data_IF_838526923163
#
_entry.id   IF_838526923163
#
_cell.length_a   1.000
_cell.length_b   1.000
_cell.length_c   1.000
_cell.angle_alpha   90.00
_cell.angle_beta   90.00
_cell.angle_gamma   90.00
#
_symmetry.space_group_name_H-M   'P 1'
#
loop_
_entity.id
_entity.type
_entity.pdbx_description
1 polymer ?
#
# COMPACT_ATOMS: atom_id res chain seq x y z
N UNK A 1 36.51 -22.13 -45.46
CA UNK A 1 37.10 -20.21 -45.37
C UNK A 1 35.46 -19.62 -44.51
N UNK A 2 36.71 -19.09 -43.40
CA UNK A 2 36.51 -17.85 -42.54
C UNK A 2 37.23 -17.58 -41.39
N UNK A 3 37.17 -16.35 -41.89
CA UNK A 3 38.54 -15.33 -41.64
C UNK A 3 38.59 -15.60 -39.80
N UNK A 4 39.74 -15.04 -39.23
CA UNK A 4 40.26 -14.98 -38.05
C UNK A 4 40.61 -13.35 -37.54
N UNK A 5 39.75 -13.00 -36.80
CA UNK A 5 40.34 -11.49 -36.60
C UNK A 5 40.74 -11.33 -34.84
N UNK A 6 41.50 -11.10 -34.43
CA UNK A 6 42.23 -11.03 -33.37
C UNK A 6 42.51 -9.37 -33.11
N UNK A 7 41.84 -9.05 -31.45
CA UNK A 7 42.47 -7.69 -31.11
C UNK A 7 42.48 -8.23 -29.47
N UNK A 8 43.76 -7.33 -29.43
CA UNK A 8 44.95 -6.79 -28.16
C UNK A 8 44.41 -5.95 -26.85
N UNK A 9 44.71 -6.23 -25.76
CA UNK A 9 44.87 -5.61 -24.73
C UNK A 9 44.48 -4.56 -24.98
N UNK A 10 44.19 -3.18 -23.70
CA UNK A 10 44.68 -2.67 -22.86
C UNK A 10 44.26 -2.44 -21.49
N UNK A 11 45.88 -2.45 -20.66
CA UNK A 11 45.57 -2.43 -19.26
C UNK A 11 45.00 -0.96 -18.79
N UNK A 12 44.64 -0.65 -17.53
CA UNK A 12 44.40 0.61 -17.14
C UNK A 12 45.34 0.57 -15.61
N UNK A 13 46.35 1.36 -14.79
CA UNK A 13 46.74 1.79 -13.92
C UNK A 13 46.58 2.24 -13.01
N UNK A 14 46.40 2.07 -11.69
CA UNK A 14 45.95 2.92 -10.45
C UNK A 14 46.98 3.93 -10.12
N UNK A 15 46.43 4.55 -9.22
CA UNK A 15 47.66 5.22 -8.11
C UNK A 15 47.60 6.86 -8.14
N UNK A 16 47.08 8.14 -7.62
CA UNK A 16 47.65 8.79 -6.55
C UNK A 16 46.94 9.80 -6.13
N UNK A 17 47.25 9.73 -4.54
CA UNK A 17 46.76 11.00 -3.58
C UNK A 17 47.63 12.28 -3.63
N UNK A 18 46.60 13.11 -3.93
CA UNK A 18 47.26 14.80 -3.43
C UNK A 18 46.58 15.82 -3.52
N UNK A 19 46.39 16.17 -2.21
CA UNK A 19 46.85 17.46 -2.05
C UNK A 19 45.61 18.89 -2.88
N UNK A 20 44.86 19.59 -1.45
CA UNK A 20 44.21 21.02 -1.52
C UNK A 20 45.40 21.72 -1.63
N UNK A 21 44.72 23.15 -2.39
CA UNK A 21 45.32 24.57 -1.87
C UNK A 21 43.89 25.01 -1.38
N UNK A 22 44.22 26.00 -0.49
CA UNK A 22 43.15 26.97 -0.03
C UNK A 22 44.01 27.83 -1.37
N UNK A 23 42.38 29.06 -1.43
CA UNK A 23 42.69 30.97 -1.29
C UNK A 23 41.32 31.25 -1.56
N UNK A 24 41.47 32.54 -1.03
CA UNK A 24 40.36 33.58 -1.35
C UNK A 24 39.05 33.61 -1.27
N UNK A 25 38.92 34.14 0.10
CA UNK A 25 37.40 35.05 0.78
C UNK A 25 37.67 36.25 -0.30
N UNK A 26 36.90 36.27 -1.16
CA UNK A 26 35.98 37.33 -1.44
C UNK A 26 35.17 38.12 -0.98
N UNK A 27 34.84 39.61 -0.25
CA UNK A 27 33.87 40.31 0.09
C UNK A 27 33.04 40.60 -1.26
N UNK A 28 31.62 40.38 -1.25
CA UNK A 28 31.02 40.98 -1.79
C UNK A 28 29.99 41.19 -0.48
N UNK A 29 29.36 43.15 -0.82
CA UNK A 29 28.89 43.53 0.40
C UNK A 29 27.47 42.73 -0.06
N UNK A 30 26.60 42.66 1.01
CA UNK A 30 25.00 42.34 0.82
C UNK A 30 24.33 44.10 0.76
N UNK A 31 23.66 43.62 -0.47
CA UNK A 31 22.74 44.82 -0.66
C UNK A 31 21.44 43.80 -0.05
N UNK A 32 20.66 44.94 1.30
CA UNK A 32 19.30 43.97 1.88
C UNK A 32 18.31 43.66 0.65
N UNK A 33 18.17 43.00 0.46
CA UNK A 33 17.08 42.33 -0.37
C UNK A 33 15.80 42.57 1.13
N UNK A 34 15.17 43.04 0.99
CA UNK A 34 13.70 42.15 1.89
C UNK A 34 12.98 41.46 1.31
N UNK A 35 13.17 39.96 2.49
CA UNK A 35 12.66 38.82 1.74
C UNK A 35 11.24 39.53 2.28
N UNK A 36 10.48 39.58 1.41
CA UNK A 36 9.25 39.35 1.29
C UNK A 36 8.34 37.75 1.49
N UNK A 37 8.23 36.86 2.51
CA UNK A 37 7.83 35.75 2.77
C UNK A 37 6.80 35.91 1.96
N UNK A 38 6.64 35.27 0.43
CA UNK A 38 5.74 34.40 -0.12
C UNK A 38 4.84 33.47 0.39
N UNK A 39 3.94 33.46 0.58
CA UNK A 39 3.02 32.53 1.87
C UNK A 39 2.95 31.88 0.80
N UNK A 40 3.75 31.18 0.34
CA UNK A 40 3.53 29.47 -0.43
C UNK A 40 2.65 28.99 -0.25
N UNK A 41 1.08 29.05 -0.62
CA UNK A 41 0.04 28.56 -0.36
C UNK A 41 -0.09 27.22 -1.80
N UNK A 42 0.28 26.36 -0.23
CA UNK A 42 0.26 25.20 -0.42
C UNK A 42 -0.87 24.18 -1.74
N UNK A 43 -0.43 24.23 -2.61
CA UNK A 43 -2.07 23.24 -3.31
C UNK A 43 -2.41 22.24 -2.23
N UNK A 44 -3.54 22.51 -1.86
CA UNK A 44 -4.02 20.99 -1.55
C UNK A 44 -3.90 19.51 -1.59
N UNK A 45 -4.45 19.79 -3.50
CA UNK A 45 -4.42 18.83 -3.89
C UNK A 45 -2.87 17.93 -4.08
N UNK A 46 -1.92 18.66 -4.47
CA UNK A 46 -0.27 18.52 -4.42
C UNK A 46 -0.06 17.91 -3.08
N UNK A 47 -0.04 18.57 -1.86
CA UNK A 47 0.27 17.83 -0.64
C UNK A 47 -0.70 16.83 -0.48
N UNK A 48 -1.93 16.44 -0.87
CA UNK A 48 -2.68 15.40 -0.39
C UNK A 48 -1.72 14.00 -1.72
N UNK A 49 -1.79 14.85 -2.87
CA UNK A 49 -1.06 13.67 -4.28
C UNK A 49 0.68 13.07 -3.86
N UNK A 50 1.22 13.95 -2.68
CA UNK A 50 2.36 14.07 -1.99
C UNK A 50 2.17 12.66 -1.46
N UNK A 51 1.24 12.09 -0.39
CA UNK A 51 0.86 11.30 0.77
C UNK A 51 0.87 10.11 0.09
N UNK A 52 0.46 9.92 -1.29
CA UNK A 52 0.51 8.82 -1.90
C UNK A 52 1.33 8.19 -2.82
N UNK A 53 2.05 9.55 -3.28
CA UNK A 53 3.65 9.17 -3.41
C UNK A 53 4.40 8.80 -2.37
N UNK A 54 4.43 8.97 -1.48
CA UNK A 54 4.91 8.70 -0.38
C UNK A 54 4.82 6.98 0.39
N UNK A 55 4.13 6.25 -0.28
CA UNK A 55 3.80 5.06 0.20
C UNK A 55 5.25 4.35 -0.22
N UNK A 56 6.21 4.35 0.67
CA UNK A 56 6.83 3.02 0.50
C UNK A 56 7.38 1.88 1.63
N UNK A 57 6.23 1.85 2.45
CA UNK A 57 5.62 0.74 3.17
C UNK A 57 4.35 0.09 3.28
N UNK A 58 4.56 -1.47 3.29
CA UNK A 58 2.86 -1.91 3.74
C UNK A 58 2.35 -0.92 4.96
N UNK A 59 2.98 -0.38 6.17
CA UNK A 59 2.50 -0.08 7.20
C UNK A 59 1.63 1.54 6.41
N UNK A 60 2.67 2.01 5.82
CA UNK A 60 2.07 3.46 4.92
C UNK A 60 0.89 3.25 3.96
N UNK A 61 0.45 2.05 3.45
CA UNK A 61 -0.68 1.59 2.81
C UNK A 61 -1.16 1.62 3.75
N UNK A 62 -1.58 0.97 4.89
CA UNK A 62 -2.29 0.73 6.26
C UNK A 62 -2.84 2.21 7.06
N UNK A 63 -1.72 2.65 7.17
CA UNK A 63 -2.30 3.94 7.65
C UNK A 63 -2.99 5.04 7.07
N UNK A 64 -3.00 4.61 5.27
CA UNK A 64 -3.99 5.64 4.76
C UNK A 64 -5.21 5.77 4.87
N UNK A 65 -5.70 4.36 5.11
CA UNK A 65 -6.94 3.95 5.23
C UNK A 65 -7.71 4.47 3.88
N UNK A 66 -6.93 4.17 3.01
CA UNK A 66 -8.06 4.31 1.77
C UNK A 66 -8.04 3.07 1.18
N UNK A 67 -9.59 2.65 0.99
CA UNK A 67 -10.09 1.63 0.98
C UNK A 67 -9.99 1.23 -0.94
N UNK A 68 -10.09 2.55 -1.45
CA UNK A 68 -10.25 2.37 -3.21
C UNK A 68 -8.76 1.45 -3.62
N UNK A 69 -7.52 2.77 -2.48
CA UNK A 69 -6.11 2.31 -2.86
C UNK A 69 -5.75 1.05 -2.50
N UNK A 70 -6.24 0.30 -1.39
CA UNK A 70 -6.65 -0.94 -0.89
C UNK A 70 -6.74 -1.83 -2.04
N UNK A 71 -8.25 -1.46 -2.19
CA UNK A 71 -8.91 -2.47 -3.20
C UNK A 71 -8.00 -2.58 -4.83
N UNK A 72 -7.79 -0.95 -5.41
CA UNK A 72 -7.05 -1.34 -6.22
C UNK A 72 -5.17 -2.21 -5.93
N UNK A 73 -4.80 -1.88 -4.89
CA UNK A 73 -3.55 -2.51 -4.88
C UNK A 73 -3.90 -4.38 -4.66
N UNK A 74 -5.03 -4.82 -4.20
CA UNK A 74 -5.55 -6.25 -3.88
C UNK A 74 -5.73 -6.75 -5.55
N UNK A 75 -6.33 -5.76 -6.86
CA UNK A 75 -6.41 -6.75 -7.79
C UNK A 75 -5.52 -6.41 -8.47
N UNK A 76 -4.41 -5.87 -8.14
CA UNK A 76 -2.73 -5.94 -8.71
C UNK A 76 -2.48 -6.97 -8.07
N UNK A 77 -2.35 -7.53 -7.00
CA UNK A 77 -2.04 -8.59 -6.37
C UNK A 77 -2.43 -9.79 -6.93
N UNK A 78 -3.79 -9.36 -7.04
CA UNK A 78 -5.17 -10.79 -7.63
C UNK A 78 -4.21 -11.17 -9.10
N UNK A 79 -4.04 -10.38 -9.81
CA UNK A 79 -3.43 -10.74 -11.29
C UNK A 79 -2.43 -11.15 -11.25
N UNK A 80 -1.10 -10.78 -10.32
CA UNK A 80 -0.02 -11.31 -10.20
C UNK A 80 0.07 -12.85 -9.51
N UNK A 81 -1.18 -13.38 -8.69
CA UNK A 81 -1.25 -13.99 -8.40
C UNK A 81 -0.22 -14.56 -6.77
N UNK A 82 0.08 -12.91 -6.36
CA UNK A 82 0.31 -12.78 -5.53
C UNK A 82 -0.60 -12.28 -4.24
N UNK A 83 -1.92 -12.22 -3.99
CA UNK A 83 -2.88 -11.50 -2.94
C UNK A 83 -2.89 -12.55 -1.54
N UNK A 84 -2.12 -13.55 -1.58
CA UNK A 84 -1.85 -14.69 -0.10
C UNK A 84 -0.90 -13.67 0.79
N UNK A 85 0.02 -12.89 0.01
CA UNK A 85 0.80 -12.02 0.70
C UNK A 85 0.64 -10.74 1.43
N UNK A 86 -0.31 -10.16 1.12
CA UNK A 86 -0.96 -8.92 1.72
C UNK A 86 -2.46 -9.52 2.66
N UNK A 87 -2.53 -10.72 2.24
CA UNK A 87 -3.77 -11.51 3.02
C UNK A 87 -3.06 -11.55 4.87
N UNK A 88 -1.96 -12.35 4.56
CA UNK A 88 -0.62 -12.86 5.50
C UNK A 88 -0.43 -11.72 6.30
N UNK A 89 -0.15 -11.05 5.99
CA UNK A 89 0.66 -9.39 6.41
C UNK A 89 -0.63 -8.98 7.29
N UNK A 90 -2.10 -8.54 6.82
CA UNK A 90 -3.08 -8.30 7.58
C UNK A 90 -3.22 -8.94 8.65
N UNK A 91 -3.34 -10.70 8.53
CA UNK A 91 -3.99 -10.98 9.38
C UNK A 91 -2.76 -11.39 10.79
N UNK A 92 -0.85 -11.15 10.30
CA UNK A 92 -0.78 -10.69 11.08
C UNK A 92 -0.21 -9.95 12.06
N UNK A 93 -1.27 -8.40 11.26
CA UNK A 93 -1.03 -7.46 12.13
C UNK A 93 -2.52 -7.68 13.15
N UNK A 94 -3.65 -8.13 12.42
CA UNK A 94 -4.54 -8.62 13.54
C UNK A 94 -4.15 -9.40 14.82
N UNK A 95 -3.30 -10.50 14.53
CA UNK A 95 -2.92 -11.04 15.75
C UNK A 95 -2.18 -10.41 16.00
N UNK A 96 -1.53 -9.51 16.25
CA UNK A 96 -1.09 -8.93 16.97
C UNK A 96 -1.56 -7.92 17.74
N UNK A 97 -2.50 -7.02 17.16
CA UNK A 97 -3.95 -6.21 17.90
C UNK A 97 -4.20 -7.40 19.03
N UNK A 98 -4.58 -8.69 18.51
CA UNK A 98 -5.54 -9.22 19.64
C UNK A 98 -4.27 -9.57 20.55
N UNK A 99 -3.19 -10.01 20.28
CA UNK A 99 -2.46 -10.18 22.06
C UNK A 99 -2.00 -8.95 22.65
N UNK A 100 -1.99 -7.47 21.79
CA UNK A 100 -1.62 -6.63 22.54
C UNK A 100 -3.44 -6.66 23.37
N UNK A 101 -4.34 -6.54 23.20
CA UNK A 101 -5.61 -6.23 23.85
C UNK A 101 -5.55 -7.14 24.94
N UNK A 102 -5.57 -8.19 24.77
CA UNK A 102 -5.44 -9.13 25.53
C UNK A 102 -5.17 -9.02 26.87
N UNK A 103 -3.13 -8.09 26.90
CA UNK A 103 -2.45 -7.91 27.91
C UNK A 103 -2.91 -6.50 28.96
N UNK A 104 -3.42 -5.79 28.02
CA UNK A 104 -4.13 -4.35 28.51
C UNK A 104 -6.03 -4.43 29.90
N UNK A 105 -5.43 -5.57 30.12
CA UNK A 105 -6.37 -5.78 31.48
C UNK A 105 -6.74 -4.44 31.97
N UNK A 106 -7.70 -3.69 32.59
CA UNK A 106 -7.60 -2.52 33.56
C UNK A 106 -6.92 -3.02 34.76
N UNK A 107 -5.81 -2.10 35.29
CA UNK A 107 -5.56 -2.14 36.85
C UNK A 107 -6.42 -2.41 37.82
N UNK A 108 -6.76 -3.46 38.86
CA UNK A 108 -7.59 -3.03 39.80
C UNK A 108 -7.73 -1.95 40.87
N UNK A 109 -6.92 -1.12 40.62
CA UNK A 109 -6.63 -0.16 41.63
C UNK A 109 -7.75 1.46 41.24
N UNK A 110 -8.60 0.74 40.20
CA UNK A 110 -9.65 2.30 40.44
C UNK A 110 -11.41 1.68 41.24
N UNK A 111 -11.13 0.78 41.77
CA UNK A 111 -12.58 -0.07 42.69
C UNK A 111 -12.49 1.19 43.98
N UNK A 112 -12.02 1.94 44.22
CA UNK A 112 -12.25 2.90 45.65
C UNK A 112 -12.04 4.36 45.21
N UNK A 113 -13.33 5.13 45.07
CA UNK A 113 -13.39 5.77 44.98
C UNK A 113 -14.37 7.33 44.07
N UNK A 114 -15.79 6.89 43.89
CA UNK A 114 -16.69 8.18 43.90
C UNK A 114 -18.02 7.63 44.15
N UNK A 115 -18.69 7.55 45.24
CA UNK A 115 -20.46 7.43 45.20
C UNK A 115 -20.43 9.07 45.10
N UNK A 116 -21.51 9.66 43.90
CA UNK A 116 -22.01 10.63 44.62
C UNK A 116 -23.21 10.63 42.82
N UNK A 117 -24.23 11.01 42.54
CA UNK A 117 -25.65 10.03 41.85
C UNK A 117 -25.74 11.01 40.46
N UNK A 118 -26.68 10.15 39.95
CA UNK A 118 -27.64 9.97 38.46
C UNK A 118 -27.61 11.36 38.38
N UNK A 119 -27.58 11.99 37.00
CA UNK A 119 -28.41 12.68 35.92
C UNK A 119 -28.85 11.55 34.45
N UNK A 120 -30.01 11.25 34.84
CA UNK A 120 -30.58 11.05 32.97
C UNK A 120 -30.11 12.24 31.78
N UNK A 121 -29.54 11.26 31.36
CA UNK A 121 -30.18 12.08 29.81
C UNK A 121 -29.59 11.08 28.79
N UNK A 122 -30.64 11.27 27.64
CA UNK A 122 -31.29 10.11 26.27
C UNK A 122 -30.09 10.31 25.44
N UNK A 123 -29.62 9.24 24.73
CA UNK A 123 -30.28 8.83 23.10
C UNK A 123 -28.71 8.66 22.95
N UNK A 124 -28.08 7.87 22.11
CA UNK A 124 -27.21 7.40 20.49
C UNK A 124 -27.70 5.79 19.82
N UNK A 125 -28.03 5.74 19.49
CA UNK A 125 -28.61 4.74 18.76
C UNK A 125 -27.88 4.66 17.76
N UNK A 126 -27.01 4.25 16.85
CA UNK A 126 -26.54 3.78 15.68
C UNK A 126 -25.23 2.74 15.62
N UNK A 127 -25.51 1.76 15.36
CA UNK A 127 -24.54 0.69 15.57
C UNK A 127 -24.82 0.49 13.94
N UNK A 128 -23.55 0.28 12.92
CA UNK A 128 -23.66 0.03 11.61
C UNK A 128 -23.07 -1.17 11.93
N UNK A 129 -23.19 -1.84 10.51
CA UNK A 129 -22.91 -3.40 10.69
C UNK A 129 -21.41 -3.91 10.19
N UNK A 130 -20.67 -4.61 10.40
CA UNK A 130 -19.44 -5.09 9.92
C UNK A 130 -19.66 -6.52 9.61
N UNK A 131 -20.13 -7.52 8.79
CA UNK A 131 -20.32 -8.82 8.26
C UNK A 131 -18.81 -9.42 8.58
N UNK A 132 -18.31 -10.07 8.81
CA UNK A 132 -17.44 -11.11 8.05
C UNK A 132 -17.83 -12.30 9.36
N UNK A 133 -17.49 -13.53 8.73
CA UNK A 133 -17.64 -14.71 9.29
C UNK A 133 -16.26 -15.09 10.39
N UNK A 134 -15.90 -14.46 11.63
CA UNK A 134 -15.49 -15.32 12.42
C UNK A 134 -15.87 -15.58 13.93
N UNK A 135 -17.20 -15.71 13.71
CA UNK A 135 -18.07 -15.20 14.63
C UNK A 135 -18.56 -16.69 15.52
N UNK A 136 -18.15 -17.72 15.02
CA UNK A 136 -18.17 -19.42 15.48
C UNK A 136 -17.24 -20.15 16.09
N UNK A 137 -15.98 -19.57 16.82
CA UNK A 137 -15.29 -20.43 17.96
C UNK A 137 -15.17 -19.53 18.74
N UNK A 138 -15.97 -18.53 19.10
CA UNK A 138 -16.13 -17.62 20.61
C UNK A 138 -16.36 -18.63 21.53
N UNK A 139 -15.84 -19.83 21.75
CA UNK A 139 -15.97 -20.76 23.35
C UNK A 139 -15.85 -20.02 24.12
N UNK A 140 -16.89 -19.51 24.84
CA UNK A 140 -16.71 -18.58 26.04
C UNK A 140 -16.36 -19.11 27.17
N UNK A 141 -14.82 -19.46 26.95
CA UNK A 141 -14.28 -20.11 28.32
C UNK A 141 -13.87 -18.85 29.09
N UNK A 142 -14.84 -18.71 30.16
CA UNK A 142 -14.67 -17.70 31.12
C UNK A 142 -13.40 -18.67 32.33
N UNK A 143 -12.32 -18.19 32.04
CA UNK A 143 -11.52 -18.78 33.47
C UNK A 143 -10.27 -17.89 33.22
N UNK A 144 -10.47 -16.92 34.35
CA UNK A 144 -8.96 -15.98 34.56
C UNK A 144 -7.98 -16.51 34.95
N UNK A 145 -7.21 -16.33 34.05
CA UNK A 145 -5.77 -16.93 34.66
C UNK A 145 -4.73 -17.87 33.54
N UNK A 146 -5.35 -19.10 33.32
CA UNK A 146 -5.32 -19.68 32.76
C UNK A 146 -5.71 -19.41 30.71
N UNK A 147 -6.58 -19.52 30.52
CA UNK A 147 -6.72 -19.45 29.05
C UNK A 147 -6.20 -18.65 28.35
N UNK A 148 -5.37 -17.42 29.07
CA UNK A 148 -4.50 -16.37 28.09
C UNK A 148 -3.45 -17.33 27.49
N UNK A 149 -3.28 -18.28 27.64
CA UNK A 149 -1.36 -18.79 27.56
C UNK A 149 -2.35 -19.96 26.79
N UNK A 150 -3.83 -20.34 25.54
CA UNK A 150 -4.05 -20.94 25.08
C UNK A 150 -4.42 -19.92 23.74
N UNK A 151 -4.66 -18.79 23.84
CA UNK A 151 -4.98 -17.85 22.43
C UNK A 151 -3.44 -18.04 21.84
N UNK A 152 -2.82 -17.78 21.62
CA UNK A 152 -1.35 -17.76 20.91
C UNK A 152 -1.10 -18.85 19.93
N UNK A 153 -0.66 -20.04 21.13
CA UNK A 153 -1.08 -21.51 20.18
C UNK A 153 -2.02 -21.35 19.37
N UNK A 154 -3.46 -21.21 19.28
CA UNK A 154 -4.62 -21.80 18.58
C UNK A 154 -4.28 -20.40 17.58
N UNK A 155 -3.93 -18.91 17.74
CA UNK A 155 -3.95 -18.00 16.95
C UNK A 155 -2.76 -18.73 15.88
N UNK A 156 -1.50 -18.92 16.23
CA UNK A 156 -0.67 -19.47 15.45
C UNK A 156 -1.20 -20.77 14.38
N UNK A 157 -1.43 -21.93 14.89
CA UNK A 157 -2.03 -23.07 14.50
C UNK A 157 -3.39 -22.59 13.17
N UNK A 158 -4.22 -21.26 13.27
CA UNK A 158 -4.52 -21.13 12.35
C UNK A 158 -3.74 -20.26 11.06
N UNK A 159 -3.19 -19.30 12.03
CA UNK A 159 -2.39 -19.04 10.89
C UNK A 159 -1.13 -19.52 9.82
N UNK A 160 -0.63 -21.37 10.55
CA UNK A 160 0.11 -22.08 10.03
C UNK A 160 -0.41 -23.04 9.18
N UNK A 161 -1.70 -22.81 9.59
CA UNK A 161 -2.46 -23.89 8.61
C UNK A 161 -3.13 -22.84 7.02
N UNK A 162 -3.17 -21.70 7.19
CA UNK A 162 -3.49 -20.74 6.21
C UNK A 162 -2.85 -20.43 5.63
N UNK A 163 -1.42 -19.98 6.19
CA UNK A 163 -0.19 -19.54 5.10
C UNK A 163 0.90 -19.95 4.87
N UNK A 164 1.03 -21.02 5.99
CA UNK A 164 2.14 -21.77 6.11
C UNK A 164 2.47 -22.77 5.20
N UNK A 165 1.43 -23.29 5.74
CA UNK A 165 1.35 -25.20 5.48
C UNK A 165 1.28 -25.13 3.65
N UNK A 166 1.90 -26.10 3.07
CA UNK A 166 2.54 -26.53 1.71
C UNK A 166 1.30 -26.77 1.19
N UNK A 167 0.59 -27.41 1.91
CA UNK A 167 -1.00 -27.97 1.33
C UNK A 167 -2.12 -26.87 1.54
N UNK A 168 -1.77 -25.18 2.00
CA UNK A 168 -2.80 -24.64 1.86
C UNK A 168 -3.14 -23.82 0.51
N UNK A 169 -3.91 -23.50 0.04
CA UNK A 169 -4.63 -22.66 -1.43
C UNK A 169 -3.72 -21.29 -0.81
N UNK A 170 -3.74 -20.91 0.54
CA UNK A 170 -3.48 -19.37 0.68
C UNK A 170 -2.16 -19.26 1.64
N UNK A 171 -1.05 -20.55 0.94
CA UNK A 171 0.18 -20.64 1.21
C UNK A 171 1.25 -19.44 0.70
N UNK A 172 1.84 -18.47 1.53
CA UNK A 172 2.83 -17.52 0.78
C UNK A 172 3.81 -18.04 0.90
N UNK A 173 5.26 -17.65 -0.28
CA UNK A 173 6.18 -18.10 -0.58
C UNK A 173 6.93 -17.20 0.19
N UNK A 174 7.53 -18.25 1.36
CA UNK A 174 8.33 -18.05 2.26
C UNK A 174 9.74 -18.90 2.40
N UNK A 175 10.70 -19.21 2.60
CA UNK A 175 12.15 -19.54 2.81
C UNK A 175 12.10 -20.94 3.54
N UNK A 176 12.56 -22.35 2.79
CA UNK A 176 12.33 -23.56 3.73
C UNK A 176 12.58 -23.32 5.49
N UNK A 177 13.86 -22.35 5.73
CA UNK A 177 14.36 -22.42 7.04
C UNK A 177 12.84 -22.04 8.01
N UNK A 178 12.26 -20.42 7.29
CA UNK A 178 11.06 -20.43 8.35
C UNK A 178 9.95 -21.47 8.31
N UNK A 179 9.80 -22.08 6.92
CA UNK A 179 8.93 -23.51 7.37
C UNK A 179 9.12 -24.53 8.17
N UNK A 180 10.55 -24.61 8.11
CA UNK A 180 11.06 -25.28 8.94
C UNK A 180 10.84 -25.30 10.98
N UNK A 181 11.31 -24.12 11.21
CA UNK A 181 11.12 -23.24 12.27
C UNK A 181 9.43 -23.39 13.11
N UNK A 182 8.58 -22.98 11.97
CA UNK A 182 7.18 -23.13 11.71
C UNK A 182 6.23 -24.38 12.22
N UNK A 183 7.34 -25.36 11.88
CA UNK A 183 6.60 -26.82 11.76
C UNK A 183 6.96 -27.16 13.38
N UNK A 184 8.47 -26.79 13.58
CA UNK A 184 8.93 -27.33 15.09
C UNK A 184 7.65 -26.79 16.07
N UNK A 185 7.52 -25.60 15.96
CA UNK A 185 6.80 -24.67 16.93
C UNK A 185 5.24 -25.58 17.00
N UNK A 186 4.61 -26.37 15.51
CA UNK A 186 3.10 -26.87 15.46
C UNK A 186 3.75 -28.21 16.46
N UNK A 187 4.75 -29.17 16.13
CA UNK A 187 4.78 -30.41 16.59
C UNK A 187 4.85 -29.83 18.43
N UNK A 188 5.63 -28.74 18.82
CA UNK A 188 5.67 -28.27 20.50
C UNK A 188 4.11 -28.00 20.70
N UNK A 189 3.58 -27.34 20.21
CA UNK A 189 2.31 -26.84 20.43
C UNK A 189 1.24 -28.17 20.29
N UNK A 190 1.63 -29.20 19.78
CA UNK A 190 0.98 -30.92 19.25
C UNK A 190 1.06 -31.92 20.73
N UNK A 191 2.54 -31.87 21.23
CA UNK A 191 3.20 -32.07 22.75
C UNK A 191 2.41 -31.54 23.46
N UNK A 192 2.49 -30.22 24.24
CA UNK A 192 2.31 -29.25 25.06
C UNK A 192 0.64 -29.43 25.07
N UNK A 193 -0.20 -29.19 23.77
CA UNK A 193 -1.73 -28.79 24.18
C UNK A 193 -2.29 -29.84 23.15
N UNK A 194 -2.14 -31.58 23.19
CA UNK A 194 -3.20 -32.47 22.04
C UNK A 194 -4.46 -32.46 22.14
N UNK A 195 -5.16 -31.60 22.61
CA UNK A 195 -7.19 -31.51 22.44
C UNK A 195 -6.97 -30.52 21.80
N UNK A 196 -5.65 -29.19 21.49
CA UNK A 196 -6.14 -28.58 20.27
C UNK A 196 -5.98 -28.92 18.94
N UNK A 197 -5.82 -29.86 18.37
CA UNK A 197 -5.48 -30.75 17.06
C UNK A 197 -6.81 -31.33 17.26
N UNK A 198 -7.51 -32.37 18.31
CA UNK A 198 -8.92 -33.70 18.00
C UNK A 198 -10.11 -32.90 17.61
N UNK A 199 -10.10 -31.22 17.39
CA UNK A 199 -10.93 -30.43 16.98
C UNK A 199 -11.31 -30.49 15.63
N UNK A 200 -10.19 -30.50 14.89
CA UNK A 200 -10.29 -29.90 13.19
C UNK A 200 -10.13 -30.98 12.13
N UNK A 201 -10.78 -32.40 12.57
CA UNK A 201 -10.60 -33.14 11.08
C UNK A 201 -12.52 -32.23 10.68
N UNK A 202 -12.31 -31.78 9.55
CA UNK A 202 -13.41 -31.75 9.10
C UNK A 202 -14.23 -32.80 8.87
N UNK A 203 -15.14 -33.21 8.92
CA UNK A 203 -16.01 -34.32 8.68
C UNK A 203 -16.66 -33.41 6.86
N UNK A 204 -15.72 -34.15 6.06
CA UNK A 204 -16.22 -34.14 5.03
C UNK A 204 -17.52 -34.68 4.39
N UNK A 205 -18.73 -33.64 4.19
CA UNK A 205 -19.85 -34.48 3.75
C UNK A 205 -19.68 -35.14 2.62
N UNK A 206 -19.33 -36.47 2.44
CA UNK A 206 -19.24 -37.47 1.24
C UNK A 206 -20.52 -36.87 0.34
N UNK A 207 -20.76 -36.29 -0.63
CA UNK A 207 -21.41 -36.24 -1.62
C UNK A 207 -21.88 -37.13 -2.59
N UNK A 208 -22.46 -38.17 -1.77
CA UNK A 208 -23.10 -39.48 -2.51
C UNK A 208 -24.08 -38.24 -4.23
N UNK A 209 -22.82 -38.92 -4.92
CA UNK A 209 -23.35 -38.40 -6.38
C UNK A 209 -24.22 -39.56 -6.60
N UNK A 210 -25.69 -39.41 -6.73
CA UNK A 210 -26.49 -40.20 -7.18
C UNK A 210 -26.03 -40.02 -9.23
N UNK A 211 -26.07 -40.99 -9.83
CA UNK A 211 -26.16 -41.20 -11.17
C UNK A 211 -27.20 -41.05 -11.54
N UNK A 212 -27.53 -40.07 -12.44
CA UNK A 212 -29.54 -40.26 -12.77
C UNK A 212 -28.52 -40.01 -14.75
N UNK A 213 -29.26 -40.67 -15.96
CA UNK A 213 -29.53 -39.99 -16.85
C UNK A 213 -28.93 -39.22 -17.67
N UNK A 214 -27.83 -39.95 -18.79
CA UNK A 214 -27.54 -39.94 -20.40
C UNK A 214 -28.28 -39.11 -20.74
N UNK A 215 -27.77 -38.38 -21.54
CA UNK A 215 -27.32 -37.72 -22.77
C UNK A 215 -26.46 -37.67 -23.91
N UNK A 216 -26.45 -38.66 -24.78
CA UNK A 216 -25.52 -39.21 -25.74
C UNK A 216 -25.38 -37.53 -27.12
N UNK A 217 -23.86 -37.12 -26.54
CA UNK A 217 -23.51 -35.95 -27.42
C UNK A 217 -22.11 -36.52 -28.22
N UNK A 218 -22.10 -36.59 -29.45
CA UNK A 218 -20.85 -37.29 -30.50
C UNK A 218 -19.72 -35.74 -30.00
N UNK A 219 -18.22 -35.32 -29.64
CA UNK A 219 -17.75 -34.32 -29.91
C UNK A 219 -16.97 -34.86 -31.13
N UNK A 220 -16.73 -33.51 -32.16
CA UNK A 220 -15.78 -33.76 -33.42
C UNK A 220 -14.39 -34.27 -33.13
N UNK A 221 -13.70 -34.39 -33.74
CA UNK A 221 -12.53 -34.65 -33.83
C UNK A 221 -11.65 -33.18 -34.12
N UNK A 222 -10.70 -33.06 -33.32
CA UNK A 222 -9.85 -31.85 -33.48
C UNK A 222 -8.38 -32.43 -33.20
N UNK A 223 -8.01 -32.28 -34.16
CA UNK A 223 -6.24 -32.93 -34.36
C UNK A 223 -5.65 -32.02 -34.14
N UNK A 224 -4.44 -32.18 -32.83
CA UNK A 224 -3.48 -30.96 -32.80
C UNK A 224 -2.43 -32.43 -32.08
N UNK A 225 -1.26 -32.32 -33.06
CA UNK A 225 -0.34 -32.87 -33.00
C UNK A 225 0.40 -31.94 -31.62
N UNK A 226 0.68 -32.14 -30.58
CA UNK A 226 1.86 -31.94 -29.62
C UNK A 226 3.26 -32.35 -30.13
N UNK A 227 4.00 -31.60 -30.79
CA UNK A 227 5.53 -31.99 -30.75
C UNK A 227 6.05 -31.81 -29.39
N UNK A 228 6.08 -32.65 -28.59
CA UNK A 228 7.24 -32.81 -26.91
C UNK A 228 8.60 -32.82 -27.71
N UNK A 229 9.46 -31.84 -27.74
CA UNK A 229 10.79 -31.65 -27.95
C UNK A 229 11.33 -31.84 -26.57
N UNK A 230 11.50 -32.54 -25.72
CA UNK A 230 12.65 -32.99 -24.39
C UNK A 230 13.92 -32.57 -24.73
N UNK A 231 14.86 -31.70 -24.21
CA UNK A 231 15.85 -30.79 -24.07
C UNK A 231 16.49 -31.15 -22.95
N UNK A 232 17.18 -32.59 -22.68
CA UNK A 232 17.92 -33.10 -21.57
C UNK A 232 18.94 -31.95 -20.94
N UNK A 233 18.81 -31.99 -20.09
CA UNK A 233 19.68 -30.70 -19.36
C UNK A 233 20.94 -31.69 -18.38
N UNK A 234 22.25 -31.30 -19.07
CA UNK A 234 23.21 -31.72 -19.33
C UNK A 234 23.55 -31.42 -17.34
N UNK A 235 24.12 -32.65 -16.48
CA UNK A 235 24.73 -32.81 -15.35
C UNK A 235 26.36 -32.63 -15.37
N UNK A 236 26.76 -31.30 -14.47
CA UNK A 236 28.00 -31.23 -13.95
C UNK A 236 28.51 -30.97 -13.07
N UNK A 237 29.65 -31.56 -12.69
CA UNK A 237 30.20 -32.17 -11.00
C UNK A 237 30.07 -31.34 -9.79
N UNK A 238 29.73 -31.79 -8.64
CA UNK A 238 29.74 -31.74 -6.95
C UNK A 238 31.17 -32.24 -7.22
N UNK A 239 32.08 -30.90 -6.41
CA UNK A 239 33.15 -31.12 -5.77
C UNK A 239 33.10 -31.16 -4.39
N UNK A 240 33.58 -32.13 -3.60
CA UNK A 240 33.74 -32.30 -2.59
C UNK A 240 34.87 -31.60 -1.85
N UNK A 241 34.07 -30.96 -0.30
CA UNK A 241 35.30 -30.73 0.22
C UNK A 241 35.33 -31.51 1.60
N UNK A 242 36.55 -32.85 1.84
CA UNK A 242 37.03 -33.03 2.80
C UNK A 242 37.61 -32.30 3.11
N UNK A 243 37.62 -32.81 5.37
CA UNK A 243 38.80 -32.42 5.89
C UNK A 243 39.10 -30.79 6.54
N UNK A 244 38.48 -30.88 7.74
CA UNK A 244 39.31 -30.64 9.04
C UNK A 244 39.10 -31.42 10.34
N UNK A 245 40.01 -32.10 10.81
CA UNK A 245 39.73 -32.41 11.83
C UNK A 245 40.79 -31.85 12.63
N UNK A 246 41.11 -32.15 14.38
CA UNK A 246 41.66 -31.98 15.22
C UNK A 246 41.33 -30.31 15.69
N UNK A 247 40.98 -30.00 17.30
CA UNK A 247 41.61 -30.34 18.42
C UNK A 247 40.18 -30.52 19.67
N UNK A 248 40.46 -31.52 20.35
CA UNK A 248 39.74 -32.68 21.47
C UNK A 248 40.15 -32.00 22.87
N UNK A 249 39.98 -31.11 23.44
CA UNK A 249 40.18 -30.79 24.69
C UNK A 249 38.88 -31.51 25.90
N UNK A 250 39.42 -32.44 26.22
CA UNK A 250 38.45 -33.66 27.38
C UNK A 250 38.96 -33.01 28.37
N UNK A 251 38.01 -31.72 28.81
CA UNK A 251 38.02 -31.59 30.59
C UNK A 251 37.12 -30.35 30.87
N UNK A 252 35.88 -31.04 31.33
CA UNK A 252 35.17 -30.26 32.58
C UNK A 252 33.75 -30.70 32.32
N UNK A 253 33.37 -31.80 32.64
CA UNK A 253 31.64 -32.26 33.15
C UNK A 253 31.60 -31.63 34.43
N UNK A 254 30.85 -30.51 34.84
CA UNK A 254 29.73 -30.59 36.02
C UNK A 254 29.08 -28.80 35.66
N UNK A 255 28.19 -28.90 36.23
CA UNK A 255 27.34 -27.56 36.22
C UNK A 255 27.65 -26.80 35.02
N UNK A 256 26.15 -26.85 33.98
CA UNK A 256 25.55 -25.68 33.14
C UNK A 256 24.50 -26.47 32.11
N UNK A 257 23.71 -27.50 32.43
CA UNK A 257 23.04 -27.96 31.56
C UNK A 257 21.55 -27.49 32.24
N UNK A 258 21.33 -26.40 32.69
CA UNK A 258 20.29 -25.64 32.68
C UNK A 258 19.21 -25.09 31.12
N UNK A 259 19.13 -26.45 30.43
CA UNK A 259 18.27 -26.21 29.75
C UNK A 259 17.08 -25.46 29.76
N UNK A 260 17.60 -23.91 29.24
CA UNK A 260 16.46 -22.86 29.30
C UNK A 260 15.49 -23.65 28.43
N UNK A 261 14.18 -24.12 29.39
CA UNK A 261 13.16 -23.94 28.53
C UNK A 261 12.39 -22.93 27.55
N UNK A 262 12.73 -22.85 26.32
CA UNK A 262 12.48 -21.78 25.73
C UNK A 262 11.54 -21.60 26.06
N UNK A 263 10.15 -20.79 26.56
CA UNK A 263 8.71 -20.60 26.56
C UNK A 263 8.05 -20.46 24.88
N UNK A 264 7.36 -21.09 24.94
CA UNK A 264 6.50 -21.68 23.88
C UNK A 264 6.33 -20.07 22.89
N UNK A 265 5.55 -19.16 24.03
CA UNK A 265 4.88 -17.87 23.47
C UNK A 265 6.60 -17.03 22.87
N UNK A 266 7.13 -17.47 22.76
CA UNK A 266 8.81 -16.38 22.69
C UNK A 266 8.73 -17.09 20.95
N UNK A 267 8.92 -18.57 20.90
CA UNK A 267 9.10 -19.43 19.77
C UNK A 267 8.06 -18.79 18.86
N UNK A 268 6.96 -18.82 18.98
CA UNK A 268 5.89 -18.57 18.47
C UNK A 268 6.08 -16.97 18.01
N UNK A 269 6.33 -15.76 18.26
CA UNK A 269 6.23 -14.59 18.55
C UNK A 269 7.38 -14.37 17.42
N UNK A 270 8.95 -15.14 17.68
CA UNK A 270 9.66 -14.86 16.98
C UNK A 270 9.77 -15.81 15.57
N UNK A 271 9.33 -16.32 15.50
CA UNK A 271 8.58 -16.91 14.13
C UNK A 271 7.51 -16.33 13.22
N UNK A 272 6.76 -15.28 14.34
CA UNK A 272 5.66 -14.49 13.82
C UNK A 272 6.77 -13.69 12.80
N UNK A 273 7.56 -12.57 14.00
CA UNK A 273 8.12 -11.33 13.11
C UNK A 273 8.91 -11.64 12.18
N UNK A 274 9.64 -13.39 12.48
CA UNK A 274 10.83 -13.32 10.93
C UNK A 274 9.41 -13.93 10.02
N UNK A 275 8.51 -14.33 9.95
CA UNK A 275 7.75 -13.86 8.47
C UNK A 275 7.35 -12.85 8.20
N UNK A 276 6.90 -12.43 9.21
CA UNK A 276 6.42 -10.86 8.58
C UNK A 276 7.15 -9.92 8.30
N UNK A 277 8.86 -10.42 8.54
CA UNK A 277 10.11 -9.02 8.30
C UNK A 277 10.15 -9.53 6.89
N UNK A 278 10.42 -10.93 6.62
CA UNK A 278 10.92 -11.34 5.70
C UNK A 278 9.79 -10.79 4.09
N UNK A 279 8.27 -11.06 4.76
CA UNK A 279 7.12 -10.45 3.75
C UNK A 279 7.31 -9.20 3.56
N UNK A 280 7.15 -8.26 4.46
CA UNK A 280 7.13 -6.58 4.43
C UNK A 280 8.94 -6.50 3.15
N UNK A 281 9.98 -7.41 3.72
CA UNK A 281 11.03 -7.22 2.50
C UNK A 281 10.43 -7.59 1.20
N UNK A 282 9.91 -8.52 0.85
CA UNK A 282 9.38 -8.70 -0.24
C UNK A 282 8.20 -7.68 -1.18
N UNK A 283 7.26 -7.26 0.10
CA UNK A 283 6.19 -6.46 -0.22
C UNK A 283 6.68 -5.00 -0.80
N UNK A 284 7.54 -4.71 -0.08
CA UNK A 284 8.52 -2.98 -0.04
C UNK A 284 9.15 -3.17 -1.32
N UNK A 285 10.09 -4.07 -1.64
CA UNK A 285 11.23 -4.00 -2.75
C UNK A 285 10.67 -4.37 -4.00
N UNK A 286 9.38 -5.66 -4.30
CA UNK A 286 9.31 -6.11 -5.07
C UNK A 286 7.75 -5.66 -5.67
N UNK A 287 6.89 -5.73 -4.70
CA UNK A 287 5.54 -5.65 -5.37
C UNK A 287 5.15 -4.22 -5.48
N UNK A 288 5.49 -3.31 -4.26
CA UNK A 288 4.81 -2.23 -4.37
C UNK A 288 5.95 -1.10 -5.21
N UNK A 289 7.45 -1.12 -5.43
CA UNK A 289 8.03 -0.58 -6.31
C UNK A 289 7.24 -0.84 -7.85
N UNK A 290 6.64 -1.99 -8.13
CA UNK A 290 6.16 -2.06 -9.43
C UNK A 290 4.52 -1.84 -9.45
N UNK A 291 4.02 -1.91 -8.31
CA UNK A 291 2.60 -1.05 -7.90
C UNK A 291 2.32 -0.03 -8.58
N UNK A 292 3.26 1.06 -8.18
CA UNK A 292 3.37 2.26 -8.37
C UNK A 292 3.62 2.57 -10.16
N UNK A 293 4.07 1.68 -10.58
CA UNK A 293 5.01 2.07 -11.38
C UNK A 293 3.69 1.60 -12.67
N UNK A 294 3.21 0.39 -12.36
CA UNK A 294 1.50 0.06 -12.68
C UNK A 294 0.13 0.96 -13.44
N UNK A 295 -0.19 0.72 -14.21
CA UNK A 295 -1.46 1.85 -15.04
C UNK A 295 -2.67 1.41 -14.61
N UNK A 296 -2.81 0.49 -13.63
CA UNK A 296 -3.88 1.01 -12.35
C UNK A 296 -3.61 1.75 -10.99
N UNK A 297 -2.42 1.43 -10.88
CA UNK A 297 -2.46 2.77 -9.63
C UNK A 297 -2.30 4.08 -10.08
N UNK A 298 -1.54 4.69 -11.61
CA UNK A 298 -1.82 6.20 -12.41
C UNK A 298 -3.13 5.98 -12.96
N UNK A 299 -4.08 5.30 -13.40
CA UNK A 299 -5.71 5.34 -13.55
C UNK A 299 -6.09 5.99 -11.78
N UNK A 300 -5.93 4.93 -11.14
CA UNK A 300 -6.39 5.49 -9.43
C UNK A 300 -5.46 6.88 -9.50
N UNK A 301 -4.60 7.38 -9.22
CA UNK A 301 -4.49 8.85 -8.55
C UNK A 301 -4.69 9.87 -9.78
N UNK A 302 -5.50 9.31 -10.85
CA UNK A 302 -5.80 10.57 -11.78
C UNK A 302 -7.04 10.77 -11.32
N UNK A 303 -7.91 9.37 -10.97
CA UNK A 303 -8.92 9.43 -10.27
C UNK A 303 -9.84 10.32 -9.08
N UNK A 304 -8.79 10.33 -8.11
CA UNK A 304 -8.18 11.01 -6.94
C UNK A 304 -8.25 12.73 -7.06
N UNK A 305 -7.29 13.06 -7.88
CA UNK A 305 -6.85 14.21 -8.23
C UNK A 305 -8.06 14.88 -9.01
N UNK A 306 -8.89 14.18 -9.80
CA UNK A 306 -10.09 14.49 -10.37
C UNK A 306 -11.29 14.64 -9.51
N UNK A 307 -11.29 13.59 -8.44
CA UNK A 307 -12.54 13.80 -7.30
C UNK A 307 -12.27 14.89 -6.41
N UNK A 308 -10.60 15.15 -6.38
CA UNK A 308 -10.35 16.43 -5.12
C UNK A 308 -10.29 18.01 -6.18
N UNK A 309 -10.38 17.97 -7.10
CA UNK A 309 -10.68 19.31 -7.94
C UNK A 309 -11.84 19.10 -8.19
N UNK A 310 -13.00 18.60 -8.12
CA UNK A 310 -14.21 18.78 -8.26
C UNK A 310 -14.49 19.12 -6.59
N UNK A 311 -13.89 18.31 -5.53
CA UNK A 311 -14.76 18.68 -4.08
C UNK A 311 -14.39 19.64 -3.23
N UNK A 312 -13.11 20.56 -4.61
CA UNK A 312 -12.14 21.84 -3.76
C UNK A 312 -13.41 22.97 -4.19
N UNK A 313 -14.39 23.11 -4.82
CA UNK A 313 -15.49 23.89 -5.55
C UNK A 313 -15.09 25.14 -5.94
N UNK A 314 -13.03 25.23 -6.05
CA UNK A 314 -12.87 26.30 -6.83
C UNK A 314 -13.14 26.13 -8.33
N UNK A 315 -13.84 25.05 -9.21
CA UNK A 315 -14.05 24.95 -10.22
C UNK A 315 -15.95 25.60 -10.28
N UNK A 316 -16.78 24.88 -9.11
CA UNK A 316 -17.65 24.89 -9.18
C UNK A 316 -18.14 27.02 -8.65
N UNK A 317 -17.29 27.32 -7.99
CA UNK A 317 -18.15 28.40 -7.24
C UNK A 317 -17.12 29.65 -8.13
N UNK A 318 -16.17 29.09 -9.07
CA UNK A 318 -15.74 30.40 -10.07
C UNK A 318 -16.60 30.26 -11.51
N UNK A 319 -17.16 28.96 -11.80
CA UNK A 319 -18.46 29.32 -12.67
C UNK A 319 -19.83 29.87 -12.66
N UNK A 320 -19.38 30.33 -11.35
CA UNK A 320 -21.24 31.28 -10.91
C UNK A 320 -20.76 32.73 -11.94
N UNK A 321 -21.95 33.01 -13.47
CA UNK A 321 -21.95 34.77 -13.63
C UNK A 321 -21.92 35.22 -12.75
N UNK A 322 -22.14 35.39 -11.16
CA UNK A 322 -21.51 36.26 -10.46
C UNK A 322 -20.04 37.14 -9.99
N UNK A 323 -19.30 35.75 -10.63
CA UNK A 323 -17.44 35.94 -10.23
C UNK A 323 -17.05 37.23 -10.58
N UNK A 324 -16.43 37.68 -9.92
CA UNK A 324 -15.51 39.14 -9.79
C UNK A 324 -14.45 38.99 -10.81
N UNK A 325 -13.95 40.01 -11.70
CA UNK A 325 -12.53 39.67 -12.32
C UNK A 325 -11.61 39.30 -11.30
N UNK A 326 -11.27 39.41 -10.53
CA UNK A 326 -10.40 39.67 -9.37
C UNK A 326 -10.56 38.40 -9.05
N UNK A 327 -11.26 37.79 -8.93
CA UNK A 327 -11.46 36.62 -8.53
C UNK A 327 -11.11 35.35 -9.03
N UNK A 328 -11.36 35.69 -10.62
CA UNK A 328 -10.46 34.64 -11.69
C UNK A 328 -9.29 35.18 -11.83
N UNK A 329 -8.90 36.51 -11.65
CA UNK A 329 -7.28 36.13 -12.09
C UNK A 329 -5.97 36.05 -10.70
N UNK A 330 -6.98 36.20 -9.73
CA UNK A 330 -6.33 35.36 -8.79
C UNK A 330 -6.22 33.30 -8.60
N UNK A 331 -7.45 33.08 -9.38
CA UNK A 331 -7.24 31.67 -9.46
C UNK A 331 -6.96 31.31 -10.25
N UNK A 332 -6.37 32.02 -11.06
CA UNK A 332 -5.12 31.42 -12.11
C UNK A 332 -4.35 31.79 -12.23
N UNK A 333 -3.66 32.46 -10.90
CA UNK A 333 -2.37 33.20 -10.90
C UNK A 333 -1.75 34.59 -12.09
N UNK A 334 -2.66 35.31 -12.17
CA UNK A 334 -2.66 36.42 -13.01
C UNK A 334 -3.17 37.67 -12.63
N UNK A 335 -3.00 37.98 -11.84
CA UNK A 335 -3.46 39.48 -10.72
C UNK A 335 -2.13 40.23 -11.15
N UNK A 336 -1.41 40.53 -11.83
CA UNK A 336 -0.68 41.31 -12.54
C UNK A 336 -1.75 41.83 -13.55
N UNK A 337 -2.30 41.30 -14.07
CA UNK A 337 -3.51 42.16 -14.37
C UNK A 337 -4.76 43.01 -13.73
N UNK A 338 -4.92 42.78 -12.75
CA UNK A 338 -5.92 43.00 -11.82
C UNK A 338 -5.90 45.35 -12.02
N UNK A 339 -4.93 45.80 -11.92
CA UNK A 339 -5.31 46.83 -12.45
C UNK A 339 -5.40 47.29 -13.31
N UNK A 340 -5.04 46.52 -14.30
CA UNK A 340 -5.69 47.06 -16.01
C UNK A 340 -7.30 47.03 -16.18
N UNK A 341 -7.65 45.92 -15.65
CA UNK A 341 -9.22 45.41 -15.36
C UNK A 341 -9.68 46.98 -14.66
N UNK A 342 -9.41 47.11 -13.56
CA UNK A 342 -9.71 48.37 -12.65
C UNK A 342 -9.70 49.31 -14.09
N UNK A 343 -8.28 49.87 -14.16
CA UNK A 343 -8.41 50.90 -15.09
C UNK A 343 -9.59 51.16 -16.09
N UNK A 344 -9.79 49.74 -16.83
CA UNK A 344 -11.11 50.22 -17.58
C UNK A 344 -12.34 50.19 -17.04
N UNK A 345 -12.58 50.03 -15.51
CA UNK A 345 -14.08 49.80 -15.11
C UNK A 345 -14.69 48.33 -15.44
N UNK A 346 -13.74 47.56 -15.55
CA UNK A 346 -14.04 46.06 -15.55
C UNK A 346 -14.33 45.28 -14.61
N UNK A 347 -15.20 44.79 -13.43
CA UNK A 347 -15.17 44.59 -12.41
C UNK A 347 -15.69 43.50 -12.43
N UNK A 348 -16.43 42.92 -13.28
CA UNK A 348 -17.32 41.66 -13.49
C UNK A 348 -17.22 41.24 -15.14
N UNK A 349 -17.18 40.00 -14.97
CA UNK A 349 -17.14 38.50 -16.20
C UNK A 349 -18.17 39.30 -17.06
N UNK A 350 -19.09 39.54 -17.00
CA UNK A 350 -20.32 39.56 -17.75
C UNK A 350 -19.94 40.82 -18.72
N UNK A 351 -18.99 41.82 -18.47
CA UNK A 351 -18.39 42.99 -18.90
C UNK A 351 -17.56 42.27 -20.32
N UNK A 352 -16.63 41.49 -19.78
CA UNK A 352 -16.24 40.81 -20.74
C UNK A 352 -15.99 39.69 -21.12
N UNK A 353 -17.38 39.27 -21.35
CA UNK A 353 -18.10 37.87 -22.22
C UNK A 353 -17.98 38.05 -23.41
N UNK A 354 -18.10 38.99 -24.45
CA UNK A 354 -17.78 39.32 -25.67
C UNK A 354 -15.93 39.44 -26.19
N UNK A 355 -15.52 39.84 -24.72
CA UNK A 355 -13.79 40.24 -25.80
C UNK A 355 -13.29 39.10 -26.15
N UNK A 356 -12.86 38.73 -27.50
CA UNK A 356 -12.13 38.42 -28.07
C UNK A 356 -10.39 38.46 -27.71
N UNK A 357 -9.68 37.51 -27.99
CA UNK A 357 -8.65 37.47 -27.51
C UNK A 357 -7.37 38.45 -28.22
N UNK A 358 -8.17 39.28 -28.96
CA UNK A 358 -7.61 40.63 -29.56
C UNK A 358 -7.62 41.51 -29.03
N UNK A 359 -8.93 42.11 -28.24
CA UNK A 359 -9.53 42.64 -27.25
C UNK A 359 -8.77 42.73 -26.06
N UNK A 360 -8.35 41.92 -25.65
CA UNK A 360 -7.51 41.59 -24.38
C UNK A 360 -6.10 42.02 -24.26
N UNK A 361 -5.99 41.89 -25.79
CA UNK A 361 -4.17 42.04 -26.04
C UNK A 361 -4.59 43.78 -26.03
N UNK A 362 -5.17 44.48 -27.27
CA UNK A 362 -5.34 45.71 -27.38
C UNK A 362 -6.05 46.45 -26.11
N UNK A 363 -6.98 46.04 -25.70
CA UNK A 363 -7.78 46.87 -24.53
C UNK A 363 -7.32 46.88 -23.33
N UNK A 364 -6.94 45.76 -22.89
CA UNK A 364 -6.34 45.66 -21.74
C UNK A 364 -4.77 45.27 -21.24
N UNK A 365 -3.69 45.13 -22.72
CA UNK A 365 -2.95 45.10 -22.69
C UNK A 365 -1.56 43.73 -22.03
N UNK A 366 -2.75 42.48 -22.27
CA UNK A 366 -1.98 41.23 -22.19
C UNK A 366 -1.21 40.39 -23.00
N UNK A 367 -0.04 41.04 -22.94
CA UNK A 367 1.02 40.32 -24.12
C UNK A 367 1.28 39.06 -24.21
N UNK A 368 0.93 38.10 -22.63
CA UNK A 368 1.33 36.81 -22.61
C UNK A 368 0.21 35.79 -23.31
N UNK A 369 0.59 35.64 -24.52
CA UNK A 369 -0.44 34.28 -25.45
C UNK A 369 -0.71 33.54 -24.33
N UNK A 370 -0.32 32.84 -23.56
CA UNK A 370 -0.70 31.63 -22.51
C UNK A 370 -1.81 32.10 -21.83
N UNK A 371 -1.71 33.85 -20.96
CA UNK A 371 -2.60 33.89 -20.65
C UNK A 371 -3.66 34.37 -21.30
N UNK A 372 -3.30 35.34 -22.45
CA UNK A 372 -5.19 35.28 -23.44
C UNK A 372 -5.42 34.31 -23.50
N UNK A 373 -4.98 32.78 -23.68
CA UNK A 373 -5.64 32.03 -24.00
C UNK A 373 -6.64 31.51 -23.09
N UNK A 374 -5.82 31.54 -21.99
CA UNK A 374 -6.20 30.96 -20.68
C UNK A 374 -7.63 32.07 -20.35
N UNK A 375 -7.54 33.24 -19.99
CA UNK A 375 -9.03 33.86 -19.80
C UNK A 375 -9.69 33.98 -20.91
N UNK A 376 -9.74 33.71 -22.15
CA UNK A 376 -10.80 33.53 -23.06
C UNK A 376 -11.45 32.16 -22.65
N UNK A 377 -10.31 30.85 -22.46
CA UNK A 377 -11.10 29.70 -22.20
C UNK A 377 -12.06 29.93 -21.19
N UNK A 378 -11.56 30.24 -19.97
CA UNK A 378 -12.18 30.36 -18.62
C UNK A 378 -13.73 31.22 -18.78
N UNK A 379 -13.78 32.33 -19.59
CA UNK A 379 -15.03 33.22 -19.66
C UNK A 379 -15.63 31.99 -20.75
N UNK A 380 -15.25 31.64 -21.41
CA UNK A 380 -16.16 30.41 -22.18
C UNK A 380 -16.61 29.31 -21.51
N UNK A 381 -15.85 29.08 -20.28
CA UNK A 381 -16.28 28.12 -19.51
C UNK A 381 -17.63 28.49 -18.74
N UNK A 382 -17.40 29.54 -18.64
CA UNK A 382 -18.84 30.42 -17.78
C UNK A 382 -19.91 30.21 -18.37
N UNK A 383 -19.48 30.74 -19.58
CA UNK A 383 -20.53 31.30 -20.29
C UNK A 383 -21.14 29.92 -21.60
N UNK A 384 -20.14 29.32 -21.57
CA UNK A 384 -20.02 28.63 -23.38
C UNK A 384 -20.85 26.99 -22.60
N UNK A 385 -21.02 26.66 -21.55
CA UNK A 385 -21.43 25.08 -20.72
C UNK A 385 -22.67 25.41 -20.85
N UNK A 386 -23.41 26.12 -21.64
CA UNK A 386 -24.60 25.34 -22.19
C UNK A 386 -24.77 24.29 -23.64
N UNK A 387 -24.97 23.00 -23.50
CA UNK A 387 -24.72 22.63 -24.45
C UNK A 387 -26.22 22.67 -25.49
N UNK A 388 -25.88 22.98 -26.46
CA UNK A 388 -26.80 23.18 -27.53
C UNK A 388 -27.26 21.70 -28.27
N UNK A 389 -28.25 21.33 -27.53
CA UNK A 389 -28.46 19.84 -27.45
C UNK A 389 -29.85 19.58 -27.24
N UNK A 390 -30.89 20.47 -27.87
CA UNK A 390 -32.17 20.11 -27.87
C UNK A 390 -32.62 20.31 -29.50
N UNK A 391 -31.82 19.74 -30.64
CA UNK A 391 -32.59 19.52 -31.93
C UNK A 391 -33.84 19.14 -31.77
N UNK A 392 -34.85 19.19 -31.45
CA UNK A 392 -36.06 19.11 -31.53
C UNK A 392 -36.15 18.66 -33.24
N UNK A 393 -36.24 17.34 -33.25
CA UNK A 393 -36.52 16.53 -34.40
C UNK A 393 -38.07 16.42 -34.90
N UNK A 394 -38.80 17.24 -35.21
CA UNK A 394 -39.78 17.46 -35.96
C UNK A 394 -39.56 16.38 -37.48
N UNK A 395 -40.12 15.08 -37.45
CA UNK A 395 -40.46 14.68 -38.96
C UNK A 395 -41.34 13.62 -38.32
#
# INVERSE_FOLDING_TARGET
>A
MFLSATTTQSSSPSVINGILPHSCSSLIPHTNSADVDEDNASNPIADRLKNYQSIDSFESVLQLQDDELIQSLQNYLRQRKNEEIFKCLKRIDEMKREMTMTCSSPSPEQLQSNRQPKTMTSSNMYSSFSNNSVAKLKISLQLHGKTMSLLLPLLFLEFYNEFICLDSVSCVNITSRLRKDAKEIIQQIELEYPHLLNKRTPSSPSLEITSSSAFKVDPPKLNVQVTTSSKQRKSLPSKSFSDITTLRDKNSESEQNRNCSIDLSTMIIGCIDSVELALKMQFNNEILINFKKDQEFTTFLLSRVIAWSNESGVASSLFNASSTIDEILQAYDMMEYSKSFAKRKLSSVDQIKNFTTQDFKDKIGIKKVGHLKRIVRVIQEIYGAHPCGSKTSSL
#
